data_IF_974257845684
#
_entry.id   IF_974257845684
#
_cell.length_a   1.000
_cell.length_b   1.000
_cell.length_c   1.000
_cell.angle_alpha   90.00
_cell.angle_beta   90.00
_cell.angle_gamma   90.00
#
_symmetry.space_group_name_H-M   'P 1'
#
loop_
_entity.id
_entity.type
_entity.pdbx_description
1 polymer ?
#
# COMPACT_ATOMS: atom_id res chain seq x y z
N UNK A 1 -60.78 -1.54 -2.72
CA UNK A 1 -60.00 -2.17 -4.00
C UNK A 1 -58.82 -1.77 -4.12
N UNK A 2 -58.47 -0.43 -4.18
CA UNK A 2 -57.44 0.14 -4.15
C UNK A 2 -56.08 0.61 -3.10
N UNK A 3 -56.08 -0.03 -1.98
CA UNK A 3 -55.05 0.15 -0.79
C UNK A 3 -54.33 -0.72 -1.26
N UNK A 4 -54.05 -1.48 -2.33
CA UNK A 4 -52.70 -2.84 -2.57
C UNK A 4 -51.56 -1.74 -3.85
N UNK A 5 -52.03 -0.78 -4.37
CA UNK A 5 -51.13 -0.65 -5.36
C UNK A 5 -50.28 0.43 -4.91
N UNK A 6 -50.40 1.07 -3.24
CA UNK A 6 -49.80 2.19 -2.56
C UNK A 6 -48.33 1.92 -2.25
N UNK A 7 -48.55 0.41 -1.37
CA UNK A 7 -47.70 0.08 -0.28
C UNK A 7 -45.91 -0.50 -1.39
N UNK A 8 -46.41 -1.31 -2.68
CA UNK A 8 -45.40 -1.34 -3.30
C UNK A 8 -44.14 -0.54 -3.99
N UNK A 9 -45.13 1.03 -4.00
CA UNK A 9 -43.97 2.07 -4.58
C UNK A 9 -42.67 2.52 -3.33
N UNK A 10 -43.11 2.50 -1.90
CA UNK A 10 -42.09 3.04 -0.88
C UNK A 10 -41.16 2.06 -0.46
N UNK A 11 -41.28 0.67 -0.74
CA UNK A 11 -40.41 0.20 -0.99
C UNK A 11 -39.07 0.12 -1.83
N UNK A 12 -39.68 0.27 -3.26
CA UNK A 12 -38.57 0.50 -4.13
C UNK A 12 -37.86 1.70 -4.05
N UNK A 13 -38.11 2.90 -3.43
CA UNK A 13 -37.45 4.05 -3.36
C UNK A 13 -36.39 3.69 -2.28
N UNK A 14 -36.14 2.84 -1.03
CA UNK A 14 -35.52 2.66 0.29
C UNK A 14 -34.47 1.84 -0.44
N UNK A 15 -34.82 0.81 -1.19
CA UNK A 15 -33.35 -0.28 -1.93
C UNK A 15 -32.75 0.33 -2.80
N UNK A 16 -33.09 1.80 -3.54
CA UNK A 16 -32.26 2.14 -4.12
C UNK A 16 -31.06 3.06 -3.50
N UNK A 17 -31.58 3.86 -2.21
CA UNK A 17 -31.32 4.42 -1.70
C UNK A 17 -29.41 3.82 -0.75
N UNK A 18 -30.05 2.72 -1.04
CA UNK A 18 -28.81 2.17 0.16
C UNK A 18 -27.50 1.13 -1.00
N UNK A 19 -28.25 0.75 -1.73
CA UNK A 19 -27.68 0.61 -3.20
C UNK A 19 -26.52 1.72 -3.39
N UNK A 20 -26.51 2.92 -3.41
CA UNK A 20 -26.06 3.92 -3.80
C UNK A 20 -24.74 4.56 -3.28
N UNK A 21 -24.91 4.35 -1.71
CA UNK A 21 -23.80 4.22 -0.43
C UNK A 21 -22.98 2.76 -0.68
N UNK A 22 -23.23 1.31 -0.58
CA UNK A 22 -22.48 0.63 -0.76
C UNK A 22 -21.26 0.81 -2.13
N UNK A 23 -21.96 1.00 -2.84
CA UNK A 23 -21.17 0.61 -4.64
C UNK A 23 -20.16 1.84 -4.46
N UNK A 24 -20.03 2.90 -3.64
CA UNK A 24 -19.28 3.58 -4.15
C UNK A 24 -18.00 3.37 -3.00
N UNK A 25 -18.06 2.93 -1.84
CA UNK A 25 -17.28 2.41 -0.81
C UNK A 25 -16.28 1.04 -1.35
N UNK A 26 -17.35 0.01 -1.80
CA UNK A 26 -16.64 -1.06 -2.61
C UNK A 26 -15.69 -0.80 -3.65
N UNK A 27 -16.17 -0.14 -4.75
CA UNK A 27 -15.08 0.33 -5.93
C UNK A 27 -13.96 1.33 -5.42
N UNK A 28 -14.40 1.82 -4.30
CA UNK A 28 -12.21 2.50 -3.84
C UNK A 28 -11.69 1.59 -2.93
N UNK A 29 -12.15 0.70 -2.45
CA UNK A 29 -11.24 -0.41 -2.39
C UNK A 29 -10.92 -1.01 -3.41
N UNK A 30 -11.93 -1.73 -4.09
CA UNK A 30 -11.41 -2.65 -5.64
C UNK A 30 -9.65 -1.72 -6.21
N UNK A 31 -10.00 -0.18 -6.31
CA UNK A 31 -9.57 0.05 -7.48
C UNK A 31 -8.11 0.58 -6.11
N UNK A 32 -8.03 -0.05 -4.77
CA UNK A 32 -6.81 0.14 -3.78
C UNK A 32 -6.27 -1.29 -4.41
N UNK A 33 -7.30 -2.23 -4.19
CA UNK A 33 -6.48 -3.67 -3.95
C UNK A 33 -5.95 -4.20 -5.89
N UNK A 34 -6.84 -3.54 -6.69
CA UNK A 34 -6.02 -3.73 -7.77
C UNK A 34 -4.57 -2.59 -7.81
N UNK A 35 -4.42 -2.18 -7.45
CA UNK A 35 -3.08 -0.80 -7.65
C UNK A 35 -2.22 -1.51 -6.87
N UNK A 36 -2.26 -2.33 -5.60
CA UNK A 36 -1.57 -2.84 -4.89
C UNK A 36 -1.40 -4.20 -5.63
N UNK A 37 -2.01 -5.28 -6.05
CA UNK A 37 -2.06 -6.30 -6.91
C UNK A 37 -1.22 -6.26 -8.26
N UNK A 38 -1.18 -5.26 -9.02
CA UNK A 38 -0.19 -5.00 -10.29
C UNK A 38 0.37 -3.95 -9.88
N UNK A 39 1.44 -3.77 -8.61
CA UNK A 39 2.53 -3.55 -8.24
C UNK A 39 3.87 -4.33 -8.26
N UNK A 40 5.20 -3.90 -8.67
CA UNK A 40 5.81 -4.41 -8.46
C UNK A 40 6.69 -3.99 -6.83
N UNK A 41 7.27 -5.59 -6.40
CA UNK A 41 7.58 -6.00 -5.20
C UNK A 41 9.29 -5.39 -5.08
N UNK A 42 9.73 -4.56 -4.85
CA UNK A 42 11.47 -4.73 -4.84
C UNK A 42 11.90 -4.98 -3.44
N UNK A 43 12.73 -6.26 -3.09
CA UNK A 43 13.27 -6.91 -1.88
C UNK A 43 14.81 -6.51 -1.88
N UNK A 44 15.47 -5.59 -0.63
CA UNK A 44 16.66 -5.38 -0.36
C UNK A 44 17.28 -5.97 0.75
N UNK A 45 18.21 -6.64 0.71
CA UNK A 45 18.66 -7.29 1.95
C UNK A 45 20.36 -6.42 2.40
N UNK A 46 20.20 -6.47 3.96
CA UNK A 46 21.54 -5.72 3.99
C UNK A 46 22.37 -6.49 5.04
N UNK A 47 23.40 -6.82 4.64
CA UNK A 47 24.52 -7.08 5.85
C UNK A 47 24.96 -6.10 6.54
N UNK A 48 24.50 -5.91 7.71
CA UNK A 48 25.07 -4.46 8.99
C UNK A 48 26.43 -4.82 9.43
N UNK A 49 27.27 -3.68 9.55
CA UNK A 49 28.31 -4.73 10.92
C UNK A 49 27.99 -4.25 12.02
N UNK A 50 28.46 -4.83 12.31
CA UNK A 50 28.40 -5.17 13.92
C UNK A 50 28.73 -3.75 14.93
N UNK A 51 28.01 -3.31 15.37
CA UNK A 51 27.84 -1.91 15.92
C UNK A 51 27.28 -0.76 14.93
N UNK A 52 26.57 -1.20 13.57
CA UNK A 52 26.52 0.08 12.58
C UNK A 52 24.70 -0.19 12.79
N UNK A 53 24.28 -0.84 13.28
CA UNK A 53 22.99 -1.45 13.57
C UNK A 53 22.20 0.71 13.59
N UNK A 54 22.46 1.42 14.33
CA UNK A 54 21.49 2.69 14.33
C UNK A 54 22.01 3.45 13.01
N UNK A 55 22.99 3.15 12.88
CA UNK A 55 23.22 4.33 11.26
C UNK A 55 23.27 3.56 10.24
N UNK A 56 22.83 2.25 10.12
CA UNK A 56 22.18 1.41 8.88
C UNK A 56 20.96 2.00 9.20
N UNK A 57 19.84 2.22 10.25
CA UNK A 57 18.74 2.54 10.12
C UNK A 57 18.34 3.98 10.35
N UNK A 58 19.29 4.70 10.61
CA UNK A 58 19.07 6.41 10.09
C UNK A 58 19.12 6.10 8.67
N UNK A 59 20.24 5.55 8.18
CA UNK A 59 20.04 5.91 6.52
C UNK A 59 19.14 5.36 6.20
N UNK A 60 18.87 4.27 6.29
CA UNK A 60 17.36 3.71 5.81
C UNK A 60 16.20 4.63 5.76
N UNK A 61 15.79 5.20 7.08
CA UNK A 61 14.86 6.07 7.39
C UNK A 61 15.07 7.64 6.33
N UNK A 62 16.11 7.28 5.95
CA UNK A 62 16.33 8.96 5.76
C UNK A 62 15.97 8.90 4.11
N UNK A 63 16.29 7.82 3.51
CA UNK A 63 15.95 7.12 2.12
C UNK A 63 14.64 6.92 2.12
N UNK A 64 13.93 6.55 3.16
CA UNK A 64 12.39 6.03 2.87
C UNK A 64 11.64 7.27 3.04
N UNK A 65 12.24 8.01 3.61
CA UNK A 65 11.32 9.46 3.55
C UNK A 65 11.31 10.39 2.78
N UNK A 66 12.65 10.16 2.02
CA UNK A 66 12.60 11.15 0.03
C UNK A 66 11.80 9.92 -0.49
N UNK A 67 11.91 8.74 -0.46
CA UNK A 67 11.09 7.87 -1.99
C UNK A 67 9.85 7.93 -0.95
N UNK A 68 9.43 8.20 0.05
CA UNK A 68 7.85 8.64 -0.12
C UNK A 68 6.97 9.72 -0.73
N UNK A 69 7.80 10.75 -0.83
CA UNK A 69 7.11 11.52 -1.94
C UNK A 69 7.21 11.74 -3.43
N UNK A 70 7.54 10.59 -3.60
CA UNK A 70 7.99 10.48 -5.17
C UNK A 70 6.62 10.04 -5.82
N UNK A 71 6.65 10.01 -7.10
CA UNK A 71 5.15 9.32 -7.82
C UNK A 71 5.40 7.94 -7.77
N UNK A 72 4.84 7.39 -8.06
CA UNK A 72 4.57 5.79 -7.53
C UNK A 72 4.67 4.90 -6.43
N UNK A 73 5.37 5.84 -5.62
CA UNK A 73 5.72 4.96 -4.05
C UNK A 73 4.17 4.40 -3.89
N UNK A 74 4.13 3.37 -2.96
CA UNK A 74 2.58 2.50 -2.67
C UNK A 74 3.24 1.86 -1.00
N UNK A 75 4.18 1.97 -0.66
CA UNK A 75 4.55 0.98 0.04
C UNK A 75 6.02 0.26 0.75
N UNK A 76 6.55 0.51 1.83
CA UNK A 76 7.68 -0.10 2.06
C UNK A 76 7.87 -0.32 3.68
N UNK A 77 8.17 -1.60 3.44
CA UNK A 77 8.73 -2.02 5.37
C UNK A 77 9.65 -2.88 5.20
N UNK A 78 10.52 -2.28 6.77
CA UNK A 78 11.78 -2.48 7.09
C UNK A 78 11.64 -3.83 7.73
N UNK A 79 11.95 -4.85 7.78
CA UNK A 79 11.81 -6.02 8.48
C UNK A 79 13.37 -5.86 9.25
N UNK A 80 13.52 -6.66 10.65
CA UNK A 80 14.93 -6.38 11.47
C UNK A 80 14.80 -8.50 11.35
N UNK A 81 16.53 -9.41 10.92
CA UNK A 81 16.42 -10.49 11.39
C UNK A 81 16.49 -10.77 13.35
N UNK A 82 15.66 -11.46 13.29
CA UNK A 82 15.54 -12.06 15.13
C UNK A 82 16.59 -12.90 15.34
N UNK A 83 17.37 -13.34 14.57
CA UNK A 83 18.83 -14.08 14.10
C UNK A 83 20.31 -13.18 14.64
N UNK A 84 20.53 -13.10 15.57
CA UNK A 84 21.99 -11.85 15.42
C UNK A 84 23.00 -12.42 14.52
N UNK A 85 23.37 -13.80 14.27
CA UNK A 85 23.92 -14.36 13.53
C UNK A 85 23.71 -14.76 11.89
N UNK A 86 22.05 -14.45 11.68
CA UNK A 86 21.72 -13.90 10.33
C UNK A 86 22.69 -13.44 9.61
N UNK A 87 23.10 -14.07 7.88
CA UNK A 87 23.48 -12.97 7.55
C UNK A 87 23.30 -11.85 7.17
N UNK A 88 22.20 -11.73 7.00
CA UNK A 88 21.06 -10.45 7.07
C UNK A 88 20.19 -9.72 7.70
N UNK A 89 20.90 -8.61 8.12
CA UNK A 89 20.41 -7.89 9.48
C UNK A 89 18.99 -7.02 9.15
N UNK A 90 18.53 -6.40 7.85
CA UNK A 90 17.90 -5.97 7.66
C UNK A 90 17.02 -6.28 6.23
N UNK A 91 15.73 -6.47 6.28
CA UNK A 91 15.02 -6.90 5.08
C UNK A 91 14.48 -5.79 4.65
N UNK A 92 14.16 -5.14 3.39
CA UNK A 92 13.04 -3.94 3.25
C UNK A 92 12.53 -4.42 1.76
N UNK A 93 11.16 -4.46 2.74
CA UNK A 93 9.86 -4.88 1.31
C UNK A 93 9.31 -3.17 1.02
N UNK A 94 9.38 -3.19 -0.62
CA UNK A 94 8.89 -1.91 -1.24
C UNK A 94 7.96 -2.33 -1.95
N UNK A 95 7.23 -1.67 -2.30
CA UNK A 95 6.43 -1.56 -3.33
C UNK A 95 5.82 0.13 -4.06
N UNK A 96 5.91 -0.40 -5.26
CA UNK A 96 5.92 0.60 -6.24
C UNK A 96 5.11 0.25 -7.60
N UNK A 97 4.39 1.20 -8.27
CA UNK A 97 3.44 1.27 -9.15
C UNK A 97 4.14 0.93 -10.46
N UNK A 98 5.24 0.70 -10.70
CA UNK A 98 6.58 0.21 -12.25
C UNK A 98 7.30 0.21 -11.66
N UNK A 99 8.32 -0.20 -12.59
CA UNK A 99 10.00 -0.29 -11.82
C UNK A 99 10.24 1.29 -12.66
N UNK A 100 9.90 1.71 -13.72
CA UNK A 100 10.55 3.28 -14.08
C UNK A 100 9.93 4.11 -13.11
N UNK A 101 8.95 3.93 -12.53
CA UNK A 101 8.93 4.76 -11.02
C UNK A 101 9.92 4.98 -10.08
N UNK A 102 9.99 3.74 -9.64
CA UNK A 102 11.26 3.32 -8.76
C UNK A 102 12.67 3.44 -9.09
N UNK A 103 12.89 3.53 -10.91
CA UNK A 103 14.13 4.42 -11.42
C UNK A 103 14.30 5.66 -11.28
N UNK A 104 13.29 5.98 -11.80
CA UNK A 104 13.29 7.69 -11.79
C UNK A 104 13.40 8.39 -10.23
N UNK A 105 12.83 7.39 -9.15
CA UNK A 105 12.93 8.51 -7.69
C UNK A 105 14.49 7.83 -7.48
N UNK A 106 15.22 6.98 -7.30
CA UNK A 106 16.01 7.16 -7.26
C UNK A 106 17.34 7.86 -7.77
N UNK A 107 17.29 7.87 -8.83
CA UNK A 107 18.14 8.67 -9.65
C UNK A 107 18.41 10.13 -9.56
N UNK A 108 16.95 10.36 -8.25
CA UNK A 108 17.00 11.59 -7.81
C UNK A 108 17.67 11.90 -6.51
N UNK A 109 18.74 10.54 -6.01
CA UNK A 109 18.71 10.51 -4.64
C UNK A 109 20.41 11.39 -4.22
#
# INVERSE_FOLDING_TARGET
>A
MNIRKKTALIAAAATAFVAVGCTANAKQWQEKCEAFQNSVVLINTFEVPQGKEAEALASWQKARDFLKTQPGYIATRLHQNIDPNGKYHLVNVARWRNMEDFKAATAKM
#
